data_IF_960270172367
#
_entry.id   IF_960270172367
#
_cell.length_a   1.000
_cell.length_b   1.000
_cell.length_c   1.000
_cell.angle_alpha   90.00
_cell.angle_beta   90.00
_cell.angle_gamma   90.00
#
_symmetry.space_group_name_H-M   'P 1'
#
loop_
_entity.id
_entity.type
_entity.pdbx_description
1 polymer ?
#
# COMPACT_ATOMS: atom_id res chain seq x y z
N UNK A 1 5.82 -3.84 -18.61
CA UNK A 1 4.62 -2.82 -17.56
C UNK A 1 3.97 -3.09 -16.22
N UNK A 2 4.34 -2.62 -14.86
CA UNK A 2 4.12 -2.84 -13.37
C UNK A 2 2.50 -2.59 -13.62
N UNK A 3 1.52 -3.13 -13.32
CA UNK A 3 0.15 -2.75 -12.88
C UNK A 3 0.51 -2.75 -10.93
N UNK A 4 -0.50 -1.89 -11.03
CA UNK A 4 -1.04 -1.55 -9.32
C UNK A 4 -1.38 -2.95 -8.65
N UNK A 5 -2.48 -3.50 -9.53
CA UNK A 5 -2.35 -5.26 -8.94
C UNK A 5 -1.14 -6.20 -8.53
N UNK A 6 -0.25 -5.73 -9.48
CA UNK A 6 1.07 -6.85 -9.23
C UNK A 6 1.78 -6.23 -8.03
N UNK A 7 2.03 -4.74 -7.90
CA UNK A 7 2.18 -4.27 -6.74
C UNK A 7 2.00 -4.65 -5.27
N UNK A 8 0.25 -4.53 -5.54
CA UNK A 8 -0.41 -4.66 -4.50
C UNK A 8 -0.25 -6.17 -3.45
N UNK A 9 -0.15 -7.17 -4.59
CA UNK A 9 0.38 -8.77 -4.22
C UNK A 9 1.47 -9.08 -3.73
N UNK A 10 2.67 -8.14 -4.47
CA UNK A 10 3.64 -8.78 -3.85
C UNK A 10 4.17 -7.70 -2.36
N UNK A 11 3.27 -6.65 -2.10
CA UNK A 11 3.26 -6.32 -1.03
C UNK A 11 2.62 -7.39 0.22
N UNK A 12 1.42 -7.69 -0.09
CA UNK A 12 0.84 -9.03 0.25
C UNK A 12 1.39 -10.19 1.13
N UNK A 13 1.79 -10.31 -0.50
CA UNK A 13 3.15 -11.76 -0.22
C UNK A 13 4.42 -11.08 0.81
N UNK A 14 4.77 -9.85 1.20
CA UNK A 14 5.73 -9.91 2.54
C UNK A 14 7.07 -9.95 1.70
N UNK A 15 7.37 -9.47 0.27
CA UNK A 15 8.73 -9.74 -0.56
C UNK A 15 8.85 -8.53 -0.71
N UNK A 16 9.71 -7.86 0.44
CA UNK A 16 9.76 -6.04 0.74
C UNK A 16 10.81 -5.67 -0.60
N UNK A 17 12.02 -6.56 -1.58
CA UNK A 17 12.56 -6.46 -2.55
C UNK A 17 11.87 -6.29 -4.05
N UNK A 18 11.09 -7.27 -4.15
CA UNK A 18 10.30 -7.52 -5.27
C UNK A 18 9.04 -5.97 -4.89
N UNK A 19 8.39 -5.49 -4.30
CA UNK A 19 7.24 -4.52 -3.96
C UNK A 19 8.07 -3.14 -3.96
N UNK A 20 9.39 -2.92 -3.48
CA UNK A 20 10.14 -2.27 -4.03
C UNK A 20 10.49 -1.72 -5.07
N UNK A 21 10.73 -2.89 -5.62
CA UNK A 21 11.51 -2.54 -7.13
C UNK A 21 9.98 -2.36 -8.00
N UNK A 22 9.17 -2.71 -7.93
CA UNK A 22 7.65 -2.54 -8.50
C UNK A 22 7.67 -1.94 -8.13
N UNK A 23 7.66 -0.73 -7.07
CA UNK A 23 7.04 0.42 -6.78
C UNK A 23 7.80 1.47 -7.55
N UNK A 24 9.03 1.07 -7.79
CA UNK A 24 9.85 2.02 -8.89
C UNK A 24 9.37 1.92 -10.03
N UNK A 25 9.35 0.87 -10.19
CA UNK A 25 9.07 0.92 -11.65
C UNK A 25 7.52 1.42 -11.85
N UNK A 26 6.44 1.36 -11.18
CA UNK A 26 5.33 1.59 -11.28
C UNK A 26 5.15 3.32 -11.55
N UNK A 27 5.96 4.16 -10.23
CA UNK A 27 6.26 5.58 -10.57
C UNK A 27 6.77 6.28 -11.26
N UNK A 28 7.59 5.52 -12.10
CA UNK A 28 8.34 6.02 -13.14
C UNK A 28 7.66 6.00 -14.27
N UNK A 29 6.60 5.09 -14.41
CA UNK A 29 5.61 4.31 -15.34
C UNK A 29 4.29 5.65 -15.72
N UNK A 30 3.82 6.10 -14.48
CA UNK A 30 2.72 6.38 -14.18
C UNK A 30 2.96 8.26 -13.76
N UNK A 31 2.05 8.63 -14.89
CA UNK A 31 2.56 10.27 -15.00
C UNK A 31 1.10 10.76 -13.90
N UNK A 32 -0.31 10.47 -13.83
CA UNK A 32 -1.09 10.99 -13.51
C UNK A 32 -1.56 9.60 -13.01
N UNK A 33 -1.30 9.66 -10.80
CA UNK A 33 -1.76 8.99 -10.29
C UNK A 33 -3.64 8.84 -10.56
N UNK A 34 -4.20 9.72 -10.49
CA UNK A 34 -5.15 9.90 -10.54
C UNK A 34 -6.19 9.40 -11.89
N UNK A 35 -5.38 8.91 -12.62
CA UNK A 35 -6.01 8.22 -13.91
C UNK A 35 -5.51 6.49 -13.83
N UNK A 36 -4.66 6.38 -12.77
CA UNK A 36 -4.77 4.49 -12.23
C UNK A 36 -6.13 3.88 -12.11
N UNK A 37 -6.35 3.02 -13.00
CA UNK A 37 -7.72 2.09 -13.08
C UNK A 37 -7.70 1.13 -11.71
N UNK A 38 -8.94 0.99 -11.44
CA UNK A 38 -9.30 -0.36 -10.42
C UNK A 38 -9.04 -1.51 -10.68
N UNK A 39 -7.96 -1.86 -9.53
CA UNK A 39 -7.58 -3.51 -9.41
C UNK A 39 -8.91 -4.41 -10.14
N UNK A 40 -8.68 -5.20 -11.28
CA UNK A 40 -10.08 -6.02 -11.43
C UNK A 40 -9.93 -7.74 -10.02
N UNK A 41 -9.80 -6.88 -8.92
CA UNK A 41 -10.13 -7.83 -8.71
C UNK A 41 -11.37 -8.27 -7.06
N UNK A 42 -11.51 -9.25 -6.60
CA UNK A 42 -12.92 -9.44 -5.51
C UNK A 42 -12.00 -9.96 -3.85
N UNK A 43 -11.00 -9.68 -4.05
CA UNK A 43 -10.07 -9.97 -2.88
C UNK A 43 -10.07 -8.72 -2.28
N UNK A 44 -10.36 -8.28 -1.31
CA UNK A 44 -10.65 -7.50 -0.35
C UNK A 44 -9.49 -6.71 0.41
N UNK A 45 -8.42 -7.97 -0.01
CA UNK A 45 -7.35 -7.64 1.12
C UNK A 45 -6.29 -6.70 -0.16
N UNK A 46 -6.81 -7.50 -1.37
CA UNK A 46 -5.68 -6.92 -2.67
C UNK A 46 -6.87 -5.43 -2.92
N UNK A 47 -7.66 -5.11 -2.72
CA UNK A 47 -8.11 -4.15 -3.10
C UNK A 47 -7.84 -3.26 -2.19
N UNK A 48 -8.32 -3.18 -0.77
CA UNK A 48 -7.45 -1.82 0.18
C UNK A 48 -5.88 -1.94 0.36
N UNK A 49 -5.10 -2.46 -0.41
CA UNK A 49 -3.68 -2.66 -0.13
C UNK A 49 -3.40 -1.78 -1.62
N UNK A 50 -3.86 -1.88 -2.92
CA UNK A 50 -3.89 -1.07 -4.23
C UNK A 50 -4.50 0.40 -3.61
N UNK A 51 -5.48 0.11 -2.90
CA UNK A 51 -5.99 1.68 -2.26
C UNK A 51 -5.25 2.84 -1.61
N UNK A 52 -4.63 2.02 -0.63
CA UNK A 52 -3.87 2.43 0.50
C UNK A 52 -2.48 2.62 -0.38
N UNK A 53 -1.97 2.10 -1.04
CA UNK A 53 -0.57 2.50 -2.15
C UNK A 53 -0.75 3.76 -3.02
N UNK A 54 -1.59 3.45 -3.66
CA UNK A 54 -1.59 4.31 -4.28
C UNK A 54 -1.99 5.79 -3.71
N UNK A 55 -2.96 5.73 -2.67
CA UNK A 55 -3.15 7.24 -1.66
C UNK A 55 -1.58 7.55 -1.42
N UNK A 56 -1.32 6.57 -0.57
CA UNK A 56 0.47 6.70 -0.10
C UNK A 56 1.20 7.49 -1.49
N UNK A 57 1.33 7.04 -3.19
CA UNK A 57 2.03 7.63 -3.90
C UNK A 57 1.37 8.87 -4.06
N UNK A 58 -0.41 9.36 -4.50
CA UNK A 58 -0.46 10.23 -4.15
C UNK A 58 0.29 11.44 -3.06
N UNK A 59 -0.43 11.01 -2.09
CA UNK A 59 0.49 12.26 -1.13
C UNK A 59 2.01 12.22 -0.93
N UNK A 60 2.89 11.94 -1.05
CA UNK A 60 4.22 11.75 -1.21
C UNK A 60 4.34 12.76 -2.84
N UNK A 61 3.67 12.62 -3.93
CA UNK A 61 3.95 13.71 -5.10
C UNK A 61 2.86 14.53 -5.39
N UNK A 62 2.19 15.02 -3.98
CA UNK A 62 1.15 16.31 -4.00
C UNK A 62 0.26 16.08 -5.19
N UNK A 63 -0.11 15.01 -5.56
CA UNK A 63 -1.66 14.38 -6.39
C UNK A 63 -2.40 13.79 -5.85
N UNK A 64 -4.19 14.45 -6.67
CA UNK A 64 -4.96 13.83 -6.07
C UNK A 64 -5.30 12.41 -6.34
N UNK A 65 -5.61 11.07 -5.36
CA UNK A 65 -5.63 9.93 -5.77
C UNK A 65 -6.62 9.95 -6.66
N UNK A 66 -7.01 8.14 -7.39
CA UNK A 66 -8.07 7.82 -7.92
C UNK A 66 -9.37 8.42 -7.24
N UNK A 67 -10.51 8.50 -7.61
CA UNK A 67 -11.71 8.39 -7.10
C UNK A 67 -12.29 7.20 -6.41
N UNK A 68 -11.95 5.93 -6.94
CA UNK A 68 -12.42 4.57 -6.91
C UNK A 68 -11.60 4.38 -5.38
N UNK A 69 -10.74 4.67 -4.69
CA UNK A 69 -9.96 4.41 -3.70
C UNK A 69 -11.12 4.97 -2.46
N UNK A 70 -11.66 5.77 -2.40
CA UNK A 70 -12.85 6.31 -1.53
C UNK A 70 -13.71 5.09 -0.98
N UNK A 71 -14.13 4.20 -2.42
CA UNK A 71 -15.05 3.36 -2.14
C UNK A 71 -14.70 2.29 -1.34
N UNK A 72 -13.26 1.63 -1.18
CA UNK A 72 -13.01 1.03 -0.16
C UNK A 72 -12.15 1.77 1.09
N UNK A 73 -13.25 0.86 2.11
CA UNK A 73 -13.52 1.04 2.98
C UNK A 73 -12.24 -0.42 3.93
N UNK A 74 -12.15 0.16 5.50
CA UNK A 74 -11.43 -0.69 6.42
C UNK A 74 -11.14 -2.29 6.31
N UNK A 75 -10.50 -3.36 6.22
CA UNK A 75 -10.91 -4.68 6.32
C UNK A 75 -11.01 -4.92 7.54
N UNK A 76 -11.82 -6.20 8.07
CA UNK A 76 -11.76 -6.26 9.18
C UNK A 76 -11.38 -7.07 10.04
N UNK A 77 -9.63 -7.65 9.44
CA UNK A 77 -8.92 -7.91 10.70
C UNK A 77 -7.21 -7.31 9.44
N UNK A 78 -6.66 -6.76 11.28
CA UNK A 78 -5.65 -6.20 10.81
C UNK A 78 -4.63 -6.85 10.12
N UNK A 79 -3.92 -6.39 9.37
CA UNK A 79 -2.91 -6.92 8.33
C UNK A 79 -1.25 -6.38 8.52
N UNK A 80 -0.58 -7.30 8.64
CA UNK A 80 0.81 -6.75 8.87
C UNK A 80 1.50 -6.80 7.69
N UNK A 81 2.09 -5.49 7.06
CA UNK A 81 2.98 -5.97 5.72
C UNK A 81 4.23 -6.13 5.77
N UNK A 82 4.99 -6.10 7.29
CA UNK A 82 6.12 -6.66 7.38
C UNK A 82 6.31 -8.01 8.19
N UNK A 83 7.24 -8.74 7.94
CA UNK A 83 7.09 -10.07 8.51
C UNK A 83 7.36 -10.09 9.79
N UNK A 84 8.41 -9.14 9.78
CA UNK A 84 8.92 -9.09 11.22
C UNK A 84 8.43 -8.67 12.23
N UNK A 85 6.98 -8.33 12.26
CA UNK A 85 6.17 -7.52 12.70
C UNK A 85 5.72 -8.24 14.21
N UNK A 86 5.71 -10.04 12.68
CA UNK A 86 4.83 -10.63 13.95
C UNK A 86 5.91 -11.21 15.31
N UNK A 87 7.02 -11.11 15.07
CA UNK A 87 8.24 -11.51 15.73
C UNK A 87 8.40 -10.91 16.98
N UNK A 88 8.44 -9.33 16.29
CA UNK A 88 9.18 -8.13 17.37
C UNK A 88 8.15 -7.30 17.88
N UNK A 89 7.80 -7.23 19.21
CA UNK A 89 6.26 -6.47 19.69
C UNK A 89 7.03 -4.79 19.64
N UNK A 90 8.01 -4.36 19.50
CA UNK A 90 8.24 -2.99 19.47
C UNK A 90 8.37 -2.92 17.53
N UNK A 91 8.04 -3.34 16.69
CA UNK A 91 8.23 -3.38 15.43
C UNK A 91 6.44 -3.18 15.29
N UNK A 92 6.18 -4.40 16.02
CA UNK A 92 4.46 -4.03 16.10
C UNK A 92 3.84 -3.40 16.42
N UNK A 93 4.02 -2.65 17.76
CA UNK A 93 3.69 -1.23 17.95
C UNK A 93 4.18 -0.33 17.11
N UNK A 94 4.96 -0.08 16.71
CA UNK A 94 5.63 1.05 15.59
C UNK A 94 4.63 0.88 14.09
N UNK A 95 4.20 0.07 13.86
CA UNK A 95 3.00 -0.58 12.53
C UNK A 95 1.80 0.17 13.34
N UNK A 96 1.57 -0.29 14.37
CA UNK A 96 0.11 0.00 14.72
C UNK A 96 -0.50 1.24 14.55
N UNK A 97 0.67 2.13 15.74
CA UNK A 97 1.02 3.63 15.81
C UNK A 97 1.02 4.22 14.53
N UNK A 98 2.40 4.09 13.89
CA UNK A 98 2.56 4.97 13.42
C UNK A 98 2.68 4.51 11.91
N UNK A 99 1.96 3.93 11.08
CA UNK A 99 1.72 3.35 10.02
C UNK A 99 1.39 4.67 8.90
N UNK A 100 2.20 4.40 7.85
CA UNK A 100 1.31 5.73 6.86
C UNK A 100 -0.35 6.05 6.97
N UNK A 101 -1.28 6.69 6.81
CA UNK A 101 -2.66 7.03 7.07
C UNK A 101 -3.14 6.17 6.07
N UNK A 102 -2.97 6.16 4.87
CA UNK A 102 -3.83 5.49 4.00
C UNK A 102 -3.68 4.29 4.25
N UNK A 103 -2.85 3.55 4.86
CA UNK A 103 -2.38 2.36 5.18
C UNK A 103 -3.27 2.10 6.20
N UNK A 104 -2.86 2.60 7.59
CA UNK A 104 -3.64 2.13 9.30
C UNK A 104 -5.16 2.90 9.34
N UNK A 105 -5.46 2.97 8.77
CA UNK A 105 -7.09 3.68 8.23
C UNK A 105 -8.13 2.52 8.05
N UNK A 106 -7.26 1.62 6.84
CA UNK A 106 -7.58 0.39 6.84
C UNK A 106 -7.20 -1.01 7.01
N UNK A 107 -6.71 -0.66 8.42
CA UNK A 107 -5.74 -1.58 9.01
C UNK A 107 -4.86 -2.50 8.03
N UNK A 108 -4.41 -2.05 7.83
CA UNK A 108 -2.65 -2.21 7.08
C UNK A 108 -1.73 -1.44 7.60
N UNK A 109 -0.80 -2.17 8.43
CA UNK A 109 0.32 -2.04 9.24
C UNK A 109 1.72 -1.84 9.00
N UNK A 110 2.24 -1.11 8.97
CA UNK A 110 3.68 -1.23 8.43
C UNK A 110 4.30 -0.08 8.92
N UNK A 111 5.98 -0.40 9.03
CA UNK A 111 6.31 0.89 9.49
C UNK A 111 5.97 2.15 8.63
N UNK A 112 6.53 3.44 9.45
CA UNK A 112 6.49 4.47 8.76
C UNK A 112 7.13 5.31 7.87
N UNK A 113 7.97 4.55 7.58
CA UNK A 113 8.69 5.00 5.97
C UNK A 113 8.18 3.35 4.71
N UNK A 114 7.43 3.13 4.81
CA UNK A 114 6.73 2.06 4.10
C UNK A 114 6.42 2.51 2.52
N UNK A 115 7.51 2.26 1.66
CA UNK A 115 7.96 2.59 -0.02
C UNK A 115 7.92 4.26 0.37
N UNK A 116 8.56 4.43 1.15
CA UNK A 116 8.78 5.84 0.67
C UNK A 116 10.44 5.75 0.08
N UNK A 117 10.53 6.64 -1.05
CA UNK A 117 11.54 6.46 -1.50
C UNK A 117 12.32 8.29 -1.34
N UNK A 118 13.74 8.03 -1.73
CA UNK A 118 14.23 9.45 -1.28
C UNK A 118 14.71 9.75 -2.53
#
# INVERSE_FOLDING_TARGET
MVTLEQLAEAVLQRDSLLARSLAQDFLRQARLLCDVPRPSSKDERLLATAAAIIELFAAQRHQAPPAWTQDIGPLAEPVFLVEAAERMKRLRTLCETQAPEPLRKRRLYAPPNFLVFA
#
